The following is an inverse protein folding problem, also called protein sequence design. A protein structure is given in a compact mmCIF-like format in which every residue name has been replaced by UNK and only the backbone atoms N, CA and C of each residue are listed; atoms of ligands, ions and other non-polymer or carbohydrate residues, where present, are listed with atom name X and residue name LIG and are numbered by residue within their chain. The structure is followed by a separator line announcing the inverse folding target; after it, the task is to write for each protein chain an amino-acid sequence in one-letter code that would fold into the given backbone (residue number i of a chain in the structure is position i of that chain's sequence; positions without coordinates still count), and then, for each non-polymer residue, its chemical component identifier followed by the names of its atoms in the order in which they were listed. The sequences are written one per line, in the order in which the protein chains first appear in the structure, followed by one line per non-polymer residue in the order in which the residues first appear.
data_IF_397663409315
#
_entry.id   IF_397663409315
#
_cell.length_a   1.000
_cell.length_b   1.000
_cell.length_c   1.000
_cell.angle_alpha   90.00
_cell.angle_beta   90.00
_cell.angle_gamma   90.00
#
_symmetry.space_group_name_H-M   'P 1'
#
loop_
_entity.id
_entity.type
_entity.pdbx_description
1 polymer ?
#
# COMPACT_ATOMS: atom_id res chain seq x y z
N UNK A 1 -1.34 6.66 -29.87
CA UNK A 1 -2.62 7.28 -29.36
C UNK A 1 -2.10 7.28 -27.91
N UNK A 2 -2.14 9.17 -27.12
CA UNK A 2 -1.58 9.32 -26.12
C UNK A 2 -2.65 9.22 -25.56
N UNK A 3 -2.27 8.98 -23.97
CA UNK A 3 -3.07 8.54 -22.89
C UNK A 3 -2.75 9.23 -21.63
N UNK A 4 -2.55 10.81 -22.08
CA UNK A 4 -2.10 12.14 -20.80
C UNK A 4 -2.65 11.49 -19.30
N UNK A 5 -3.21 10.30 -18.49
CA UNK A 5 -3.58 9.97 -17.48
C UNK A 5 -2.98 8.76 -16.75
N UNK A 6 -2.59 8.18 -17.97
CA UNK A 6 -1.68 6.36 -18.02
C UNK A 6 -0.75 6.38 -16.91
N UNK A 7 -0.20 7.48 -16.18
CA UNK A 7 1.06 7.20 -15.46
C UNK A 7 0.10 7.20 -14.46
N UNK A 8 0.68 6.82 -13.14
CA UNK A 8 -0.34 6.41 -11.55
C UNK A 8 0.87 6.02 -10.86
N UNK A 9 0.63 6.04 -9.39
CA UNK A 9 1.28 6.03 -8.35
C UNK A 9 0.74 5.36 -7.62
N UNK A 10 1.17 4.14 -7.18
CA UNK A 10 0.33 3.07 -6.25
C UNK A 10 1.05 3.46 -4.59
N UNK A 11 0.13 3.34 -3.87
CA UNK A 11 -0.01 3.25 -2.43
C UNK A 11 -0.19 2.19 -1.91
N UNK A 12 1.08 1.81 -1.06
CA UNK A 12 0.39 0.11 -0.18
C UNK A 12 1.01 0.26 1.68
N UNK A 13 0.20 0.01 2.31
CA UNK A 13 -0.13 0.06 3.75
C UNK A 13 -0.74 -0.86 4.50
N UNK A 14 0.42 -1.95 5.14
CA UNK A 14 0.00 -3.11 5.74
C UNK A 14 0.77 -2.48 7.49
N UNK A 15 -0.20 -1.13 7.63
CA UNK A 15 -0.16 -1.05 9.28
C UNK A 15 -1.61 -1.97 9.81
N UNK A 16 -1.19 -2.57 10.62
CA UNK A 16 -2.04 -2.73 11.70
C UNK A 16 -3.11 -3.65 11.45
N UNK A 17 -4.36 -3.21 11.19
CA UNK A 17 -5.25 -4.53 10.66
C UNK A 17 -6.18 -4.67 9.30
N UNK A 18 -4.87 -3.49 8.73
CA UNK A 18 -5.92 -3.59 7.38
C UNK A 18 -4.50 -3.30 6.49
N UNK A 19 -5.44 -4.36 5.36
CA UNK A 19 -3.78 -4.25 4.00
C UNK A 19 -4.62 -3.61 2.85
N UNK A 20 -3.76 -2.61 2.67
CA UNK A 20 -4.65 -1.54 2.20
C UNK A 20 -3.96 -1.19 0.81
N UNK A 21 -4.21 -0.92 -0.59
CA UNK A 21 -3.31 -0.79 -1.72
C UNK A 21 -4.53 0.51 -2.70
N UNK A 22 -3.47 1.10 -2.82
CA UNK A 22 -4.40 2.38 -4.28
C UNK A 22 -3.81 2.67 -4.97
N UNK A 23 -4.17 3.45 -6.14
CA UNK A 23 -3.48 3.78 -7.27
C UNK A 23 -4.01 4.74 -7.31
N UNK A 24 -3.23 5.92 -7.78
CA UNK A 24 -4.11 7.42 -8.12
C UNK A 24 -3.73 7.75 -9.43
N UNK A 25 -3.89 8.50 -10.43
CA UNK A 25 -3.03 9.43 -11.59
C UNK A 25 -2.58 10.24 -11.40
N UNK A 26 -1.58 10.79 -11.92
CA UNK A 26 -1.02 12.53 -11.62
C UNK A 26 -2.11 13.25 -11.32
N UNK A 27 -2.85 12.94 -12.23
CA UNK A 27 -3.65 14.15 -11.80
C UNK A 27 -5.15 13.98 -10.67
N UNK A 28 -4.58 13.19 -10.06
CA UNK A 28 -5.17 12.65 -8.44
C UNK A 28 -6.58 12.18 -8.56
N UNK A 29 -6.86 11.59 -9.83
CA UNK A 29 -7.97 10.53 -9.78
C UNK A 29 -7.62 9.36 -9.35
N UNK A 30 -8.86 8.48 -8.47
CA UNK A 30 -8.26 7.50 -7.75
C UNK A 30 -9.28 6.48 -8.65
N UNK A 31 -8.15 5.56 -8.57
CA UNK A 31 -8.38 4.24 -9.99
C UNK A 31 -8.60 2.78 -9.25
N UNK A 32 -8.00 3.06 -8.27
CA UNK A 32 -8.24 1.87 -7.06
C UNK A 32 -7.85 1.98 -5.80
N UNK A 33 -8.81 1.30 -5.13
CA UNK A 33 -8.44 1.21 -3.42
C UNK A 33 -9.02 0.05 -2.62
N UNK A 34 -7.97 -0.94 -2.75
CA UNK A 34 -8.45 -1.90 -1.72
C UNK A 34 -8.08 -1.91 -0.53
N UNK A 35 -8.85 -3.01 -0.14
CA UNK A 35 -8.98 -2.70 1.29
C UNK A 35 -8.89 -4.24 2.20
N UNK A 36 -8.31 -4.99 2.71
CA UNK A 36 -8.77 -6.27 3.64
C UNK A 36 -8.33 -5.82 5.02
N UNK A 37 -9.10 -5.90 5.56
CA UNK A 37 -8.87 -6.03 7.05
C UNK A 37 -8.74 -7.28 7.62
N UNK A 38 -8.07 -7.35 8.61
CA UNK A 38 -7.21 -8.66 9.07
C UNK A 38 -8.22 -9.36 9.80
N UNK A 39 -8.36 -10.62 10.16
CA UNK A 39 -9.27 -11.44 10.86
C UNK A 39 -8.81 -11.84 11.96
N UNK A 40 -9.24 -11.48 13.30
CA UNK A 40 -9.11 -11.37 14.59
C UNK A 40 -10.12 -12.19 15.26
N UNK A 41 -9.50 -13.64 15.92
CA UNK A 41 -10.54 -14.28 16.51
C UNK A 41 -10.84 -14.02 18.08
N UNK A 42 -12.32 -14.20 17.53
CA UNK A 42 -13.05 -14.11 18.76
C UNK A 42 -13.17 -13.61 20.11
N UNK A 43 -11.93 -14.75 20.62
CA UNK A 43 -12.05 -14.66 22.19
C UNK A 43 -10.15 -13.74 21.95
N UNK A 44 -9.76 -13.37 21.08
CA UNK A 44 -8.54 -12.65 21.22
C UNK A 44 -8.29 -11.01 21.00
N UNK A 45 -8.22 -10.32 21.94
CA UNK A 45 -7.63 -9.00 22.07
C UNK A 45 -6.90 -8.27 20.68
N UNK A 46 -6.23 -8.94 20.37
CA UNK A 46 -5.59 -8.59 19.38
C UNK A 46 -4.89 -9.36 18.50
N UNK A 47 -3.94 -9.15 17.72
CA UNK A 47 -3.12 -10.35 16.58
C UNK A 47 -1.62 -9.87 17.15
N UNK A 48 -1.38 -11.20 17.10
CA UNK A 48 0.40 -10.99 17.00
C UNK A 48 1.04 -10.78 16.20
N UNK A 49 2.04 -9.70 15.80
CA UNK A 49 2.71 -9.11 14.95
C UNK A 49 3.22 -10.42 13.96
N UNK A 50 2.96 -11.66 14.18
CA UNK A 50 3.66 -12.58 13.25
C UNK A 50 2.51 -13.16 12.60
N UNK A 51 1.47 -13.41 12.71
CA UNK A 51 0.38 -13.80 12.63
C UNK A 51 -0.54 -12.56 11.52
N UNK A 52 -0.36 -11.33 12.04
CA UNK A 52 -0.26 -9.93 11.09
C UNK A 52 0.35 -9.99 10.22
N UNK A 53 1.80 -10.46 10.29
CA UNK A 53 2.40 -10.50 8.75
C UNK A 53 1.95 -11.05 8.08
N UNK A 54 1.68 -12.70 8.24
CA UNK A 54 1.04 -13.45 7.59
C UNK A 54 -0.33 -13.47 6.68
N UNK A 55 -1.13 -12.83 7.61
CA UNK A 55 -2.35 -12.28 7.06
C UNK A 55 -1.94 -11.25 6.04
N UNK A 56 -1.52 -10.27 6.11
CA UNK A 56 -0.89 -9.23 5.09
C UNK A 56 -0.19 -9.50 3.98
N UNK A 57 0.21 -10.87 4.02
CA UNK A 57 1.08 -11.71 3.12
C UNK A 57 0.46 -11.80 2.17
N UNK A 58 -0.87 -12.77 2.63
CA UNK A 58 -1.59 -13.56 1.44
C UNK A 58 -3.08 -12.62 1.30
N UNK A 59 -3.07 -11.12 1.78
CA UNK A 59 -3.57 -10.48 1.37
C UNK A 59 -3.40 -9.64 -0.09
N UNK A 60 -1.97 -9.73 0.14
CA UNK A 60 -1.33 -9.25 -1.24
C UNK A 60 -1.56 -10.04 -2.20
N UNK A 61 -1.40 -11.88 -2.34
CA UNK A 61 -1.62 -12.62 -3.20
C UNK A 61 -3.82 -12.21 -3.65
N UNK A 62 -4.50 -11.64 -2.90
CA UNK A 62 -5.54 -11.92 -3.31
C UNK A 62 -6.32 -10.19 -3.82
N UNK A 63 -5.27 -9.49 -3.52
CA UNK A 63 -5.18 -7.99 -4.16
C UNK A 63 -4.60 -7.82 -5.09
N UNK A 64 -3.41 -8.79 -6.06
CA UNK A 64 -3.11 -8.85 -7.27
C UNK A 64 -3.68 -9.66 -8.03
N UNK A 65 -5.20 -10.28 -7.79
CA UNK A 65 -6.04 -10.43 -8.94
C UNK A 65 -6.83 -9.41 -9.07
N UNK A 66 -6.97 -8.56 -8.41
CA UNK A 66 -7.60 -6.85 -8.59
C UNK A 66 -6.46 -6.30 -9.46
N UNK A 67 -5.76 -6.12 -9.28
CA UNK A 67 -4.64 -5.08 -9.73
C UNK A 67 -4.38 -5.37 -11.17
N UNK A 68 -4.45 -7.07 -11.64
CA UNK A 68 -4.42 -7.05 -12.71
C UNK A 68 -5.34 -6.65 -13.91
N UNK A 69 -6.45 -6.68 -13.38
CA UNK A 69 -7.85 -6.07 -14.19
C UNK A 69 -8.51 -4.63 -14.48
N UNK A 70 -7.92 -4.26 -13.49
CA UNK A 70 -7.80 -2.77 -13.03
C UNK A 70 -6.96 -1.88 -13.20
N UNK A 71 -5.77 -2.65 -13.68
CA UNK A 71 -4.25 -1.56 -13.41
C UNK A 71 -3.38 -2.00 -15.24
N UNK A 72 -4.21 -2.61 -16.11
CA UNK A 72 -3.75 -3.33 -17.18
C UNK A 72 -2.85 -2.38 -18.00
N UNK A 73 -3.79 -1.62 -17.94
CA UNK A 73 -3.91 0.13 -19.00
C UNK A 73 -3.41 1.11 -18.48
N UNK A 74 -2.14 0.48 -17.10
CA UNK A 74 -1.75 1.64 -16.76
C UNK A 74 -0.09 1.74 -16.64
N UNK A 75 0.68 2.77 -16.60
CA UNK A 75 2.06 2.87 -16.18
C UNK A 75 2.26 3.00 -14.86
N UNK A 76 2.73 2.34 -13.73
CA UNK A 76 3.09 2.86 -12.55
C UNK A 76 4.28 3.28 -12.66
N UNK A 77 4.86 4.24 -12.10
CA UNK A 77 5.67 5.60 -12.18
C UNK A 77 6.47 5.67 -10.86
N UNK A 78 5.76 5.74 -9.98
CA UNK A 78 5.78 5.60 -8.63
C UNK A 78 4.78 5.12 -7.81
N UNK A 79 6.06 4.45 -6.50
CA UNK A 79 5.30 3.22 -5.51
C UNK A 79 5.54 4.36 -4.37
N UNK A 80 4.95 4.13 -3.25
CA UNK A 80 4.54 4.64 -1.93
C UNK A 80 4.70 3.49 -1.02
N UNK A 81 5.21 3.91 0.23
CA UNK A 81 4.81 2.60 1.02
C UNK A 81 4.72 3.41 2.66
N UNK A 82 4.22 2.84 3.58
CA UNK A 82 4.46 3.09 4.54
C UNK A 82 4.85 1.76 5.57
N UNK A 83 5.87 2.47 5.58
CA UNK A 83 7.09 1.64 6.60
C UNK A 83 7.68 1.82 8.36
N UNK A 84 6.43 2.42 8.76
CA UNK A 84 6.40 2.60 10.11
C UNK A 84 5.56 3.71 10.80
N UNK A 85 4.84 3.40 11.83
CA UNK A 85 3.70 3.99 12.89
C UNK A 85 3.59 5.64 12.21
N UNK A 86 5.08 6.28 12.88
CA UNK A 86 5.77 7.32 12.71
C UNK A 86 6.93 7.86 11.82
N UNK A 87 6.94 8.71 11.82
CA UNK A 87 7.93 9.47 11.13
C UNK A 87 8.75 9.72 12.37
N UNK A 88 9.30 8.65 13.34
CA UNK A 88 10.46 8.40 13.98
C UNK A 88 11.24 7.17 13.97
N UNK A 89 12.56 7.37 14.13
CA UNK A 89 13.18 6.12 13.32
C UNK A 89 13.23 4.77 14.56
N UNK A 90 12.57 4.87 15.78
CA UNK A 90 12.40 3.57 16.61
C UNK A 90 11.30 3.47 16.48
N UNK A 91 9.91 3.72 15.56
CA UNK A 91 8.67 3.59 15.57
C UNK A 91 8.65 2.24 14.60
N UNK A 92 9.52 1.45 14.18
CA UNK A 92 9.32 0.55 13.02
C UNK A 92 8.52 -0.86 13.96
N UNK A 93 7.25 -1.29 13.33
CA UNK A 93 6.57 -2.49 13.48
C UNK A 93 6.98 -3.50 12.18
N UNK A 94 7.26 -4.94 12.52
CA UNK A 94 7.10 -5.65 11.85
C UNK A 94 6.37 -5.64 10.30
N UNK A 95 5.01 -5.68 10.80
CA UNK A 95 3.79 -5.50 9.83
C UNK A 95 4.09 -4.34 8.24
N UNK A 96 4.99 -3.67 8.76
CA UNK A 96 5.36 -2.93 7.82
C UNK A 96 6.06 -3.45 6.53
N UNK A 97 7.14 -3.77 7.05
CA UNK A 97 7.44 -4.88 6.41
C UNK A 97 7.44 -5.62 4.85
N UNK A 98 6.15 -5.89 5.02
CA UNK A 98 5.69 -6.60 4.66
C UNK A 98 4.84 -5.62 3.06
N UNK A 99 4.20 -4.93 3.16
CA UNK A 99 4.40 -3.37 2.48
C UNK A 99 5.47 -2.77 1.54
N UNK A 100 6.59 -2.34 1.96
CA UNK A 100 7.43 -2.46 2.08
C UNK A 100 8.49 -3.23 1.16
N UNK A 101 8.60 -4.25 1.36
CA UNK A 101 9.38 -5.37 0.74
C UNK A 101 8.18 -5.56 -0.38
N UNK A 102 7.15 -5.92 -0.79
CA UNK A 102 6.73 -5.80 -1.84
C UNK A 102 6.18 -4.72 -2.85
N UNK A 103 6.80 -3.39 -2.29
CA UNK A 103 6.33 -2.30 -2.91
C UNK A 103 8.23 -1.87 -3.63
N UNK A 104 9.02 -2.59 -2.87
CA UNK A 104 10.80 -2.59 -3.14
C UNK A 104 10.71 -3.24 -4.08
N UNK A 105 9.88 -4.44 -4.79
CA UNK A 105 9.94 -5.60 -5.52
C UNK A 105 9.42 -4.82 -7.09
N UNK A 106 8.20 -4.76 -6.97
CA UNK A 106 7.36 -3.99 -7.92
C UNK A 106 8.05 -2.52 -8.38
N UNK A 107 8.47 -1.70 -7.48
CA UNK A 107 9.13 -0.28 -7.79
C UNK A 107 10.67 -1.19 -8.87
N UNK A 108 11.37 -2.08 -8.75
CA UNK A 108 12.23 -2.54 -9.44
C UNK A 108 11.79 -3.50 -10.89
N UNK A 109 10.47 -4.14 -10.61
CA UNK A 109 9.85 -4.90 -11.46
C UNK A 109 9.44 -4.38 -12.56
N UNK A 110 9.07 -2.47 -11.97
CA UNK A 110 8.16 -1.64 -13.27
C UNK A 110 9.29 -0.54 -13.46
N UNK A 111 10.60 -0.74 -12.97
CA UNK A 111 11.96 0.56 -12.83
C UNK A 111 10.99 1.86 -12.54
N UNK A 112 10.93 2.34 -11.17
CA UNK A 112 10.07 2.88 -10.82
C UNK A 112 10.30 3.75 -9.60
N UNK A 113 10.04 5.32 -9.21
CA UNK A 113 10.71 5.39 -8.32
C UNK A 113 9.86 4.50 -6.58
N UNK A 114 10.75 4.96 -5.89
CA UNK A 114 10.13 4.45 -4.52
C UNK A 114 10.51 5.22 -3.48
N UNK A 115 8.88 5.17 -2.54
CA UNK A 115 9.07 5.96 -1.70
C UNK A 115 8.76 6.14 -0.34
N UNK A 116 9.43 5.71 1.04
CA UNK A 116 8.97 5.05 2.21
C UNK A 116 8.28 6.81 2.88
N UNK A 117 7.04 6.89 3.12
CA UNK A 117 6.38 7.45 4.54
C UNK A 117 6.04 6.96 5.80
N UNK A 118 5.72 7.41 6.62
CA UNK A 118 5.16 6.96 7.94
C UNK A 118 3.25 6.89 8.00
N UNK A 119 2.81 5.78 8.27
CA UNK A 119 1.72 5.75 8.75
C UNK A 119 0.48 7.31 8.81
N UNK A 120 1.60 7.86 9.61
CA UNK A 120 1.10 9.27 10.02
C UNK A 120 0.95 10.08 8.53
N UNK A 121 2.43 10.31 7.91
CA UNK A 121 2.52 11.02 7.07
C UNK A 121 1.71 10.55 6.05
N UNK A 122 1.46 9.54 5.36
CA UNK A 122 0.18 9.41 4.62
C UNK A 122 -1.47 9.55 5.13
N UNK A 123 -1.72 9.76 6.16
CA UNK A 123 -2.97 10.18 6.74
C UNK A 123 -2.74 11.62 6.08
N UNK A 124 -1.94 12.48 6.49
CA UNK A 124 -1.96 14.03 6.36
C UNK A 124 -1.67 14.02 4.41
N UNK A 125 -1.44 13.08 4.00
CA UNK A 125 -1.41 13.94 2.35
C UNK A 125 -2.83 13.81 1.92
N UNK A 126 -3.11 11.60 2.38
CA UNK A 126 -5.07 11.79 2.32
C UNK A 126 -5.32 13.22 2.25
N UNK A 127 -5.64 13.89 3.59
CA UNK A 127 -6.62 14.85 3.66
C UNK A 127 -5.91 15.70 2.90
N UNK A 128 -5.04 16.27 2.38
CA UNK A 128 -4.81 17.38 1.19
C UNK A 128 -4.82 16.70 -0.20
N UNK A 129 -5.16 15.29 -0.58
CA UNK A 129 -5.74 15.22 -1.35
C UNK A 129 -7.24 15.79 -1.84
N UNK A 130 -7.46 15.37 -0.67
CA UNK A 130 -9.20 15.48 -0.55
C UNK A 130 -9.87 16.72 -0.81
N UNK A 131 -9.28 17.73 -0.52
CA UNK A 131 -9.80 19.14 -0.52
C UNK A 131 -9.80 19.69 -1.78
#
# INVERSE_FOLDING_TARGET
MTRKNNNIILGIDTSCYTTSIAAITLDKKIILNEKIILKVKKDCKGLRQSEAVFQHVNNMGEISKVINDKLKDYNVVGICVSNKPRPIDNSYMPVFSVGCNFGKLLSSVNDCSFYETSHQENHIEDRKSVV
#
